data_IF_978615504124
#
_entry.id   IF_978615504124
#
_cell.length_a   1.000
_cell.length_b   1.000
_cell.length_c   1.000
_cell.angle_alpha   90.00
_cell.angle_beta   90.00
_cell.angle_gamma   90.00
#
_symmetry.space_group_name_H-M   'P 1'
#
loop_
_entity.id
_entity.type
_entity.pdbx_description
1 polymer ?
#
# COMPACT_ATOMS: atom_id res chain seq x y z
N UNK A 1 -29.95 1.60 14.42
CA UNK A 1 -29.21 2.35 13.70
C UNK A 1 -27.77 2.41 13.41
N UNK A 2 -26.82 1.07 12.72
CA UNK A 2 -25.98 1.11 12.38
C UNK A 2 -25.10 2.05 11.93
N UNK A 3 -23.97 2.89 12.52
CA UNK A 3 -23.31 4.11 12.23
C UNK A 3 -22.69 3.89 10.78
N UNK A 4 -23.14 4.93 10.09
CA UNK A 4 -22.37 4.88 8.47
C UNK A 4 -20.28 4.51 8.36
N UNK A 5 -20.07 4.41 9.76
CA UNK A 5 -18.49 4.07 9.80
C UNK A 5 -18.75 2.54 10.41
N UNK A 6 -19.86 1.92 10.62
CA UNK A 6 -19.71 0.11 11.44
C UNK A 6 -20.11 0.04 9.70
N UNK A 7 -20.97 0.23 8.85
CA UNK A 7 -21.05 0.09 7.36
C UNK A 7 -20.03 -0.08 6.80
N UNK A 8 -19.10 0.98 6.76
CA UNK A 8 -17.97 1.47 6.19
C UNK A 8 -17.00 0.03 6.07
N UNK A 9 -16.98 -0.01 7.68
CA UNK A 9 -15.76 -1.28 8.19
C UNK A 9 -16.14 -2.64 7.37
N UNK A 10 -17.53 -3.09 7.80
CA UNK A 10 -18.25 -4.25 7.67
C UNK A 10 -17.91 -4.32 6.34
N UNK A 11 -18.34 -3.48 4.98
CA UNK A 11 -18.41 -3.64 3.48
C UNK A 11 -16.67 -3.73 3.55
N UNK A 12 -15.63 -3.29 3.70
CA UNK A 12 -14.30 -3.63 3.64
C UNK A 12 -14.29 -4.70 4.04
N UNK A 13 -14.37 -5.31 5.41
CA UNK A 13 -14.39 -6.81 5.38
C UNK A 13 -14.37 -7.78 4.72
N UNK A 14 -15.89 -7.47 4.27
CA UNK A 14 -16.46 -8.29 3.29
C UNK A 14 -15.72 -8.17 1.62
N UNK A 15 -15.09 -7.17 1.50
CA UNK A 15 -14.23 -6.85 0.22
C UNK A 15 -13.09 -7.62 0.37
N UNK A 16 -12.42 -8.00 1.04
CA UNK A 16 -11.12 -8.50 2.25
C UNK A 16 -11.27 -9.89 1.66
N UNK A 17 -12.54 -10.48 2.39
CA UNK A 17 -13.05 -11.72 2.76
C UNK A 17 -13.22 -12.31 0.97
N UNK A 18 -14.12 -11.80 0.26
CA UNK A 18 -14.28 -11.85 -0.93
C UNK A 18 -13.43 -12.17 -2.20
N UNK A 19 -12.15 -11.38 -1.55
CA UNK A 19 -11.13 -11.57 -2.55
C UNK A 19 -10.19 -12.67 -1.72
N UNK A 20 -10.15 -13.43 -1.24
CA UNK A 20 -9.82 -14.98 -0.64
C UNK A 20 -10.66 -15.65 -1.22
N UNK A 21 -11.74 -15.55 -1.70
CA UNK A 21 -12.87 -16.86 -1.65
C UNK A 21 -12.39 -17.26 -3.35
N UNK A 22 -11.67 -16.69 -4.30
CA UNK A 22 -11.91 -17.11 -5.69
C UNK A 22 -10.17 -17.19 -6.24
N UNK A 23 -9.12 -17.33 -5.20
CA UNK A 23 -8.17 -18.22 -5.22
C UNK A 23 -8.66 -19.62 -5.14
N UNK A 24 -8.53 -20.38 -5.83
CA UNK A 24 -8.04 -21.75 -5.72
C UNK A 24 -6.26 -21.57 -6.11
N UNK A 25 -5.97 -21.08 -5.06
CA UNK A 25 -4.61 -20.78 -5.00
C UNK A 25 -3.95 -22.39 -4.95
N UNK A 26 -3.19 -22.70 -5.76
CA UNK A 26 -2.63 -24.49 -5.67
C UNK A 26 -1.79 -23.55 -4.47
N UNK A 27 -1.88 -25.11 -3.67
CA UNK A 27 -0.86 -25.14 -2.47
C UNK A 27 0.55 -24.28 -2.29
N UNK A 28 1.23 -23.47 -1.59
CA UNK A 28 2.23 -22.95 -1.66
C UNK A 28 3.37 -23.89 -1.30
N UNK A 29 3.86 -24.50 -2.33
CA UNK A 29 5.31 -25.32 -2.15
C UNK A 29 6.17 -24.31 -1.49
N UNK A 30 6.23 -24.83 0.11
CA UNK A 30 6.77 -24.38 0.89
C UNK A 30 8.67 -24.29 0.74
N UNK A 31 9.05 -25.04 -0.37
CA UNK A 31 10.59 -24.66 -1.00
C UNK A 31 10.54 -23.79 -1.40
N UNK A 32 9.54 -23.73 -2.66
CA UNK A 32 9.52 -22.26 -3.29
C UNK A 32 9.85 -21.21 -2.56
N UNK A 33 10.82 -20.66 -2.45
CA UNK A 33 11.72 -19.56 -1.46
C UNK A 33 10.86 -18.36 -2.53
N UNK A 34 10.98 -18.09 -3.73
CA UNK A 34 9.94 -17.07 -4.56
C UNK A 34 8.85 -16.96 -4.36
N UNK A 35 8.04 -17.95 -4.50
CA UNK A 35 6.54 -18.01 -3.95
C UNK A 35 6.65 -17.14 -2.66
N UNK A 36 7.19 -17.76 -1.74
CA UNK A 36 7.11 -17.38 -0.05
C UNK A 36 7.21 -16.01 -0.52
N UNK A 37 8.36 -15.46 -0.61
CA UNK A 37 8.87 -13.80 -0.88
C UNK A 37 7.93 -13.31 -1.66
N UNK A 38 6.83 -13.66 -2.46
CA UNK A 38 6.07 -12.73 -2.57
C UNK A 38 4.59 -12.88 -2.12
N UNK A 39 4.60 -14.05 -1.27
CA UNK A 39 3.39 -14.07 -0.30
C UNK A 39 3.78 -13.14 0.81
N UNK A 40 4.93 -12.76 1.23
CA UNK A 40 5.48 -12.01 2.62
C UNK A 40 5.17 -10.89 1.98
N UNK A 41 5.76 -10.28 0.69
CA UNK A 41 5.58 -8.65 0.30
C UNK A 41 4.61 -8.72 0.04
N UNK A 42 2.64 -9.23 -0.24
CA UNK A 42 1.50 -9.03 -0.22
C UNK A 42 1.08 -8.64 0.87
N UNK A 43 1.39 -9.69 1.81
CA UNK A 43 1.00 -9.23 3.36
C UNK A 43 1.55 -8.21 4.38
N UNK A 44 2.71 -7.49 3.88
CA UNK A 44 3.49 -6.77 4.10
C UNK A 44 2.71 -5.15 3.55
N UNK A 45 2.65 -5.09 2.43
CA UNK A 45 1.85 -4.21 1.52
C UNK A 45 0.61 -3.98 2.22
N UNK A 46 -0.11 -5.23 2.49
CA UNK A 46 -1.84 -4.88 2.76
C UNK A 46 -1.48 -4.44 4.32
N UNK A 47 -0.63 -4.64 4.41
CA UNK A 47 -0.39 -4.51 6.51
C UNK A 47 -0.12 -2.93 6.26
N UNK A 48 0.54 -2.70 5.74
CA UNK A 48 1.04 -0.92 5.55
C UNK A 48 -0.30 -0.12 5.00
N UNK A 49 -0.59 -0.12 4.08
CA UNK A 49 -1.66 -0.06 3.94
C UNK A 49 -2.67 0.99 4.21
N UNK A 50 -3.17 -0.78 5.27
CA UNK A 50 -4.08 -0.80 6.01
C UNK A 50 -3.67 0.36 7.65
N UNK A 51 -2.53 0.27 7.94
CA UNK A 51 -1.58 0.89 9.02
C UNK A 51 -1.65 2.19 8.21
N UNK A 52 -1.23 2.93 7.16
CA UNK A 52 -1.09 4.24 6.85
C UNK A 52 -2.56 4.65 6.93
N UNK A 53 -3.79 4.06 6.22
CA UNK A 53 -5.15 4.65 6.51
C UNK A 53 -5.96 4.62 7.74
N UNK A 54 -5.30 3.74 8.53
CA UNK A 54 -5.69 4.33 10.07
C UNK A 54 -4.86 5.24 10.85
N UNK A 55 -3.80 5.27 10.42
CA UNK A 55 -2.94 6.56 11.15
C UNK A 55 -3.16 7.88 10.40
N UNK A 56 -3.67 7.78 9.34
CA UNK A 56 -3.81 8.78 8.69
C UNK A 56 -4.63 10.06 9.62
N UNK A 57 -5.51 9.88 10.12
CA UNK A 57 -6.21 10.62 11.58
C UNK A 57 -5.04 10.71 12.94
N UNK A 58 -4.54 9.71 12.83
CA UNK A 58 -3.79 10.26 14.21
C UNK A 58 -2.53 11.85 13.84
N UNK A 59 -2.07 11.93 12.65
CA UNK A 59 -0.89 12.73 12.30
C UNK A 59 -1.55 13.95 12.17
N UNK A 60 -0.37 14.84 12.51
CA UNK A 60 -1.37 16.07 12.27
C UNK A 60 -1.49 16.52 10.67
N UNK A 61 -2.14 17.61 10.68
CA UNK A 61 -2.84 17.87 9.51
C UNK A 61 -2.00 17.99 8.60
N UNK A 62 -1.13 18.58 8.46
CA UNK A 62 0.07 19.01 7.03
C UNK A 62 0.88 17.66 6.83
N UNK A 63 0.78 16.52 7.45
CA UNK A 63 1.16 15.39 7.50
C UNK A 63 0.08 13.93 6.81
N UNK A 64 -1.15 14.74 6.76
CA UNK A 64 -2.55 13.59 6.05
C UNK A 64 -2.19 13.15 4.64
N UNK A 65 -1.59 14.37 3.77
CA UNK A 65 -1.61 14.21 2.47
C UNK A 65 -0.89 12.95 2.02
N UNK A 66 0.07 13.31 2.88
CA UNK A 66 1.58 12.41 2.01
C UNK A 66 0.99 11.06 2.85
N UNK A 67 0.82 10.74 3.99
CA UNK A 67 0.46 9.61 4.25
C UNK A 67 -0.60 8.53 3.56
N UNK A 68 -1.30 9.47 3.35
CA UNK A 68 -2.79 9.00 2.15
C UNK A 68 -1.85 8.41 1.14
N UNK A 69 -0.94 9.11 0.29
CA UNK A 69 -0.04 8.76 -0.94
C UNK A 69 0.88 7.45 -0.34
N UNK A 70 1.46 7.36 0.42
CA UNK A 70 1.72 6.36 1.36
C UNK A 70 1.05 5.09 1.23
N UNK A 71 -0.24 5.76 1.54
CA UNK A 71 -1.46 4.22 1.50
C UNK A 71 -1.69 3.80 0.18
N UNK A 72 -2.01 5.06 -0.91
CA UNK A 72 -1.71 4.43 -2.20
C UNK A 72 -0.77 3.72 -2.99
N UNK A 73 0.55 4.33 -2.64
CA UNK A 73 1.25 3.25 -3.58
C UNK A 73 1.70 1.83 -2.77
N UNK A 74 1.14 1.29 -1.32
CA UNK A 74 1.43 0.28 -0.79
C UNK A 74 -0.21 -0.51 -1.14
N UNK A 75 -1.53 0.44 -1.42
CA UNK A 75 -2.02 -0.26 -2.09
C UNK A 75 -2.27 -0.90 -3.08
N UNK A 76 -1.58 0.00 -3.95
CA UNK A 76 -1.68 -0.39 -5.78
C UNK A 76 -0.43 -1.51 -5.67
N UNK A 77 0.77 -1.71 -4.69
CA UNK A 77 1.51 -2.70 -5.32
C UNK A 77 1.39 -4.24 -4.69
N UNK A 78 0.26 -3.76 -3.55
CA UNK A 78 -0.18 -5.02 -3.05
C UNK A 78 -1.41 -5.69 -3.83
N UNK A 79 -2.05 -4.89 -4.81
CA UNK A 79 -2.41 -5.47 -5.74
C UNK A 79 -1.81 -6.46 -7.11
N UNK A 80 -0.95 -5.45 -7.07
CA UNK A 80 -0.14 -5.92 -8.34
C UNK A 80 0.91 -7.25 -8.04
N UNK A 81 1.18 -7.06 -6.59
CA UNK A 81 2.14 -8.48 -5.94
C UNK A 81 0.90 -9.54 -5.98
N UNK A 82 -0.28 -9.48 -5.72
CA UNK A 82 -1.05 -10.73 -5.70
C UNK A 82 -1.21 -11.66 -7.11
N UNK A 83 -1.03 -10.72 -8.48
CA UNK A 83 -0.78 -11.08 -9.53
C UNK A 83 0.63 -11.56 -9.92
N UNK A 84 1.19 -10.77 -9.51
CA UNK A 84 2.68 -11.62 -9.74
C UNK A 84 3.37 -12.45 -8.94
N UNK A 85 2.74 -12.66 -7.61
CA UNK A 85 3.14 -14.57 -7.15
C UNK A 85 2.04 -15.52 -8.23
N UNK A 86 0.71 -15.15 -8.80
CA UNK A 86 -0.16 -16.26 -9.21
C UNK A 86 0.84 -16.45 -10.63
N UNK A 87 1.72 -14.95 -10.91
CA UNK A 87 2.09 -15.65 -12.58
C UNK A 87 3.20 -16.20 -12.45
N UNK A 88 3.94 -16.00 -11.44
CA UNK A 88 5.48 -17.15 -10.82
C UNK A 88 4.78 -18.10 -10.56
N UNK A 89 3.86 -18.53 -10.03
CA UNK A 89 3.21 -19.86 -9.20
C UNK A 89 2.83 -20.81 -10.47
N UNK A 90 2.33 -20.59 -11.51
CA UNK A 90 2.14 -20.59 -12.65
C UNK A 90 3.24 -21.05 -13.69
N UNK A 91 3.76 -20.12 -13.98
CA UNK A 91 4.92 -20.26 -15.00
C UNK A 91 6.28 -20.56 -14.79
N UNK A 92 6.93 -20.25 -13.68
CA UNK A 92 8.46 -20.00 -13.15
C UNK A 92 9.05 -19.03 -13.87
N UNK A 93 8.23 -18.23 -13.96
CA UNK A 93 9.09 -16.54 -14.86
C UNK A 93 8.75 -15.58 -14.17
N UNK A 94 10.16 -15.12 -13.95
CA UNK A 94 9.58 -13.64 -13.59
C UNK A 94 8.55 -12.67 -14.31
N UNK A 95 7.26 -12.04 -13.56
CA UNK A 95 6.68 -11.48 -13.63
C UNK A 95 7.02 -9.89 -14.51
N UNK A 96 8.13 -10.05 -14.85
CA UNK A 96 8.66 -8.48 -15.52
C UNK A 96 7.50 -7.35 -16.12
N UNK A 97 7.30 -7.99 -16.66
CA UNK A 97 5.92 -6.96 -17.74
C UNK A 97 5.10 -6.29 -16.17
N UNK A 98 4.41 -7.12 -15.70
CA UNK A 98 3.52 -6.63 -14.59
C UNK A 98 4.21 -5.77 -13.44
N UNK A 99 5.64 -5.98 -13.33
CA UNK A 99 6.61 -5.04 -12.38
C UNK A 99 6.45 -3.73 -13.20
N UNK A 100 7.05 -3.31 -14.47
CA UNK A 100 6.66 -2.42 -15.37
C UNK A 100 4.97 -1.44 -14.83
N UNK A 101 4.29 -2.02 -15.34
CA UNK A 101 3.05 -1.79 -15.04
C UNK A 101 2.46 -1.15 -13.48
N UNK A 102 3.22 -1.78 -12.80
CA UNK A 102 3.09 -1.09 -10.78
C UNK A 102 4.00 0.04 -11.05
N UNK A 103 5.18 -0.32 -11.18
CA UNK A 103 5.90 1.13 -11.04
C UNK A 103 6.06 2.01 -12.03
N UNK A 104 5.06 2.22 -13.39
CA UNK A 104 4.47 3.34 -13.89
C UNK A 104 3.27 4.15 -12.78
N UNK A 105 2.93 3.22 -12.32
CA UNK A 105 2.15 4.22 -11.16
C UNK A 105 2.47 4.39 -9.64
N UNK A 106 3.38 3.49 -9.51
CA UNK A 106 3.79 3.57 -7.68
C UNK A 106 4.82 4.75 -8.19
N UNK A 107 5.49 4.74 -9.09
CA UNK A 107 6.89 5.62 -8.98
C UNK A 107 6.50 7.03 -8.86
N UNK A 108 5.51 7.26 -9.87
CA UNK A 108 4.64 8.82 -9.55
C UNK A 108 4.76 8.87 -8.26
N UNK A 109 3.52 8.31 -8.27
CA UNK A 109 3.24 8.19 -6.67
C UNK A 109 4.06 8.86 -5.43
N UNK A 110 5.09 7.84 -5.37
CA UNK A 110 6.45 7.98 -4.31
C UNK A 110 7.32 9.78 -4.64
N UNK A 111 7.44 9.74 -6.17
CA UNK A 111 7.99 11.58 -6.48
C UNK A 111 6.83 12.11 -5.75
N UNK A 112 5.71 12.43 -6.11
CA UNK A 112 4.60 13.15 -5.11
C UNK A 112 4.52 13.22 -3.65
N UNK A 113 4.69 11.60 -3.09
CA UNK A 113 5.24 11.82 -1.64
C UNK A 113 6.38 12.11 -1.29
N UNK A 114 7.59 12.39 -2.02
CA UNK A 114 8.87 12.80 -1.59
C UNK A 114 8.37 14.29 -1.62
N UNK A 115 7.84 14.76 -2.42
CA UNK A 115 7.37 16.22 -3.12
C UNK A 115 6.86 16.49 -1.42
N UNK A 116 5.84 16.03 -1.21
CA UNK A 116 5.13 16.35 0.42
C UNK A 116 5.50 16.69 1.77
N UNK A 117 6.73 15.38 1.33
CA UNK A 117 7.39 15.46 2.93
C UNK A 117 8.58 16.46 2.81
N UNK A 118 9.07 16.75 1.91
CA UNK A 118 10.08 17.58 1.67
C UNK A 118 9.50 19.47 1.94
N UNK A 119 8.01 19.37 1.41
CA UNK A 119 7.24 20.36 1.54
C UNK A 119 7.13 21.17 2.90
N UNK A 120 6.29 20.01 3.84
CA UNK A 120 5.92 19.74 5.45
C UNK A 120 7.18 20.12 6.22
N UNK A 121 8.89 19.91 5.60
CA UNK A 121 9.69 19.94 6.89
C UNK A 121 10.32 21.51 6.32
N UNK A 122 10.05 21.82 5.30
CA UNK A 122 10.56 23.32 4.97
C UNK A 122 9.64 24.30 5.16
N UNK A 123 8.55 24.32 5.26
CA UNK A 123 7.26 24.73 6.16
C UNK A 123 7.89 25.08 8.03
N UNK A 124 8.49 23.54 8.47
CA UNK A 124 8.77 23.86 9.98
C UNK A 124 10.37 24.91 9.69
N UNK A 125 11.09 25.03 9.19
CA UNK A 125 12.17 25.27 9.30
C UNK A 125 11.60 27.05 8.78
N UNK A 126 11.32 27.17 8.13
CA UNK A 126 10.67 29.10 8.08
C UNK A 126 9.97 29.44 9.25
N UNK A 127 8.93 28.62 9.52
CA UNK A 127 8.50 29.13 10.92
C UNK A 127 9.44 29.23 12.32
N UNK A 128 10.13 28.59 12.33
CA UNK A 128 11.74 28.53 13.12
C UNK A 128 12.27 29.85 13.45
N UNK A 129 12.39 30.27 12.06
CA UNK A 129 13.45 31.64 12.07
C UNK A 129 12.74 32.64 11.82
N UNK A 130 10.86 32.69 11.85
CA UNK A 130 9.98 34.02 11.92
C UNK A 130 10.29 34.03 13.32
N UNK A 131 10.02 33.24 14.43
CA UNK A 131 9.98 33.07 15.91
C UNK A 131 11.08 34.18 16.58
N UNK A 132 12.06 34.18 15.82
CA UNK A 132 13.45 34.24 16.72
C UNK A 132 13.79 35.74 16.07
N UNK A 133 12.76 36.90 15.53
CA UNK A 133 12.70 38.06 15.68
C UNK A 133 12.21 38.50 16.37
#
# INVERSE_FOLDING_TARGET
MLSMRAMGITAFMSLLLAGSASAETGAIDTSDNVAISFWIATAMMLASTIFFLVERNNVAPKWRTSVTVAALVTGVAWYHYTYMRDHWVMTGESPLVLRYVDWLITVPLQVVEFYLILAAVSYTHLRAHETVL
#
